data_IF_954925219061
#
_entry.id   IF_954925219061
#
_cell.length_a   1.000
_cell.length_b   1.000
_cell.length_c   1.000
_cell.angle_alpha   90.00
_cell.angle_beta   90.00
_cell.angle_gamma   90.00
#
_symmetry.space_group_name_H-M   'P 1'
#
loop_
_entity.id
_entity.type
_entity.pdbx_description
1 polymer ?
#
# COMPACT_ATOMS: atom_id res chain seq x y z
N UNK A 1 16.70 0.61 -15.65
CA UNK A 1 16.26 1.81 -16.31
C UNK A 1 15.11 1.65 -14.87
N UNK A 2 15.11 2.49 -13.90
CA UNK A 2 14.41 2.91 -12.63
C UNK A 2 13.24 4.01 -13.03
N UNK A 3 12.03 3.82 -12.17
CA UNK A 3 11.29 4.73 -12.20
C UNK A 3 11.16 6.08 -11.55
N UNK A 4 11.43 7.39 -11.56
CA UNK A 4 11.61 8.21 -10.89
C UNK A 4 10.51 9.09 -10.10
N UNK A 5 9.33 8.80 -10.38
CA UNK A 5 8.10 9.55 -9.73
C UNK A 5 7.43 8.64 -8.72
N UNK A 6 7.84 7.86 -7.86
CA UNK A 6 7.05 6.86 -7.15
C UNK A 6 6.43 7.95 -6.11
N UNK A 7 5.40 7.77 -5.69
CA UNK A 7 4.84 8.30 -4.43
C UNK A 7 4.25 7.01 -3.45
N UNK A 8 4.61 6.60 -2.23
CA UNK A 8 4.22 5.61 -1.91
C UNK A 8 3.13 6.47 -0.61
N UNK A 9 1.98 5.91 -0.90
CA UNK A 9 1.04 5.97 -0.05
C UNK A 9 0.18 4.81 1.02
N UNK A 10 0.70 4.95 2.14
CA UNK A 10 0.04 4.29 3.75
C UNK A 10 -1.81 4.60 3.55
N UNK A 11 -2.37 3.80 3.76
CA UNK A 11 -3.68 3.64 3.51
C UNK A 11 -4.24 2.95 4.83
N UNK A 12 -5.10 3.91 5.55
CA UNK A 12 -6.19 3.64 6.74
C UNK A 12 -7.25 2.44 6.22
N UNK A 13 -6.53 1.46 6.84
CA UNK A 13 -7.54 0.27 5.69
C UNK A 13 -8.53 0.42 6.74
N UNK A 14 -9.13 1.13 8.14
CA UNK A 14 -10.64 1.46 8.90
C UNK A 14 -11.04 2.17 8.07
N UNK A 15 -10.48 2.96 7.04
CA UNK A 15 -11.35 4.21 5.98
C UNK A 15 -11.62 3.06 5.05
N UNK A 16 -11.42 2.26 4.75
CA UNK A 16 -11.81 1.47 3.49
C UNK A 16 -13.41 0.93 3.63
N UNK A 17 -14.46 0.99 3.16
CA UNK A 17 -15.66 0.20 3.20
C UNK A 17 -15.35 -1.04 2.90
N UNK A 18 -16.13 -2.06 2.38
CA UNK A 18 -16.41 -3.25 1.88
C UNK A 18 -15.87 -2.95 0.19
N UNK A 19 -15.29 -4.34 0.09
CA UNK A 19 -14.22 -4.40 -0.86
C UNK A 19 -12.86 -4.99 -0.89
N UNK A 20 -12.45 -4.74 0.48
CA UNK A 20 -11.05 -5.17 0.54
C UNK A 20 -10.57 -6.86 1.03
N UNK A 21 -10.70 -7.36 0.32
CA UNK A 21 -9.89 -8.99 -0.23
C UNK A 21 -8.63 -9.40 0.47
N UNK A 22 -8.16 -10.29 1.07
CA UNK A 22 -7.59 -10.77 1.36
C UNK A 22 -6.79 -12.14 0.47
N UNK A 23 -6.31 -11.51 -0.45
CA UNK A 23 -6.07 -13.23 -1.68
C UNK A 23 -5.22 -13.67 -1.58
N UNK A 24 -4.68 -15.15 -1.91
CA UNK A 24 -3.32 -16.03 -2.02
C UNK A 24 -2.68 -14.86 -3.19
N UNK A 25 -1.19 -14.26 -2.89
CA UNK A 25 -0.85 -13.92 -4.08
C UNK A 25 0.62 -15.44 -4.20
N UNK A 26 0.66 -16.48 -3.50
CA UNK A 26 1.53 -17.50 -3.39
C UNK A 26 0.98 -18.63 -2.52
N UNK A 27 1.23 -19.85 -2.17
CA UNK A 27 1.35 -20.77 -1.71
C UNK A 27 1.47 -20.29 0.19
N UNK A 28 1.74 -18.98 0.53
CA UNK A 28 2.06 -18.82 1.49
C UNK A 28 1.57 -17.59 2.18
N UNK A 29 1.83 -16.45 0.94
CA UNK A 29 1.49 -14.96 1.72
C UNK A 29 -0.16 -14.49 1.23
N UNK A 30 -0.56 -13.87 1.64
CA UNK A 30 -1.80 -12.38 0.90
C UNK A 30 -1.53 -11.61 0.71
N UNK A 31 -2.31 -11.25 -0.04
CA UNK A 31 -1.63 -9.70 -0.65
C UNK A 31 -3.64 -8.73 -0.19
N UNK A 32 -3.64 -7.59 0.34
CA UNK A 32 -4.74 -7.01 0.22
C UNK A 32 -5.47 -6.48 -1.74
N UNK A 33 -5.97 -7.45 -1.57
CA UNK A 33 -6.84 -6.66 -3.57
C UNK A 33 -7.80 -5.83 -2.69
N UNK A 34 -7.92 -4.18 -3.51
CA UNK A 34 -9.51 -3.27 -2.80
C UNK A 34 -10.08 -3.14 -4.20
N UNK A 35 -11.25 -3.61 -4.04
CA UNK A 35 -11.92 -3.78 -5.47
C UNK A 35 -13.00 -2.69 -5.57
N UNK A 36 -13.33 -1.97 -4.37
CA UNK A 36 -14.18 -1.01 -3.77
C UNK A 36 -15.71 -1.06 -4.19
N UNK A 37 -16.68 -0.27 -3.35
CA UNK A 37 -18.07 -0.74 -3.77
C UNK A 37 -18.11 -0.86 -5.30
N UNK A 38 -18.90 -2.05 -5.84
CA UNK A 38 -19.80 -2.23 -7.19
C UNK A 38 -18.57 -2.15 -8.13
N UNK A 39 -17.53 -2.93 -8.03
CA UNK A 39 -16.28 -3.01 -8.52
C UNK A 39 -15.39 -1.90 -9.37
N UNK A 40 -16.14 -0.39 -8.54
CA UNK A 40 -15.07 0.71 -8.63
C UNK A 40 -13.99 0.67 -7.63
N UNK A 41 -13.29 0.47 -7.90
CA UNK A 41 -11.56 0.35 -6.98
C UNK A 41 -11.10 2.20 -6.84
N UNK A 42 -12.11 2.91 -5.97
CA UNK A 42 -11.64 3.81 -6.03
C UNK A 42 -11.18 4.39 -4.37
N UNK A 43 -9.52 4.67 -4.37
CA UNK A 43 -8.87 4.92 -3.05
C UNK A 43 -9.18 6.41 -2.94
N UNK A 44 -9.97 6.99 -2.17
CA UNK A 44 -10.18 8.20 -1.69
C UNK A 44 -9.05 8.87 -1.10
N UNK A 45 -8.98 10.34 -1.34
CA UNK A 45 -7.81 10.97 -0.57
C UNK A 45 -8.15 11.05 0.94
N UNK A 46 -9.39 10.95 1.17
CA UNK A 46 -9.67 10.69 2.37
C UNK A 46 -8.98 9.62 3.62
N UNK A 47 -8.87 8.33 2.77
CA UNK A 47 -8.47 7.10 3.31
C UNK A 47 -6.43 7.18 3.13
N UNK A 48 -6.68 8.03 2.78
CA UNK A 48 -4.60 8.00 2.66
C UNK A 48 -4.37 8.83 4.11
N UNK A 49 -3.17 8.19 4.73
CA UNK A 49 -3.08 9.11 6.06
C UNK A 49 -2.01 10.55 5.38
N UNK A 50 -2.20 11.26 6.39
CA UNK A 50 -1.82 12.58 5.42
C UNK A 50 -0.32 12.81 5.53
N UNK A 51 0.19 12.08 6.59
CA UNK A 51 1.95 12.58 6.88
C UNK A 51 2.41 11.17 6.93
N UNK A 52 3.71 10.93 5.99
CA UNK A 52 4.32 9.81 6.39
C UNK A 52 5.83 10.21 5.95
N UNK A 53 6.73 10.19 7.40
CA UNK A 53 8.05 10.19 7.06
C UNK A 53 8.60 8.64 6.56
N UNK A 54 9.52 8.62 5.91
CA UNK A 54 9.66 7.23 5.09
C UNK A 54 11.45 7.62 4.83
N UNK A 55 12.29 6.29 5.37
CA UNK A 55 13.14 6.66 4.94
C UNK A 55 13.96 5.54 4.36
N UNK A 56 14.44 5.92 3.22
CA UNK A 56 14.87 4.05 2.75
C UNK A 56 16.83 3.99 3.07
N UNK A 57 16.67 2.88 4.20
CA UNK A 57 17.83 2.19 4.83
C UNK A 57 18.48 1.85 3.42
N UNK A 58 19.55 1.29 3.13
CA UNK A 58 20.45 0.80 2.81
C UNK A 58 21.14 -0.01 3.91
N UNK A 59 21.10 -1.60 3.56
CA UNK A 59 21.61 -2.74 5.06
C UNK A 59 21.51 -3.83 3.97
N UNK A 60 23.33 -4.25 3.83
CA UNK A 60 23.27 -5.87 3.58
C UNK A 60 23.52 -5.72 1.84
N UNK A 61 23.47 -5.00 1.18
CA UNK A 61 23.37 -4.84 -0.45
C UNK A 61 21.32 -4.89 -0.60
N UNK A 62 20.53 -5.01 0.11
CA UNK A 62 19.19 -4.82 0.42
C UNK A 62 18.73 -3.02 0.83
N UNK A 63 17.48 -2.79 -0.21
CA UNK A 63 17.24 -1.32 0.41
C UNK A 63 15.44 -2.02 1.31
N UNK A 64 15.64 -1.01 2.33
CA UNK A 64 14.39 -1.22 3.25
C UNK A 64 13.73 -0.12 3.22
N UNK A 65 12.22 0.34 2.97
CA UNK A 65 11.61 1.40 3.30
C UNK A 65 11.24 1.12 4.54
N UNK A 66 11.56 2.33 5.56
CA UNK A 66 11.16 1.91 7.12
C UNK A 66 10.42 3.38 7.02
N UNK A 67 8.96 3.26 7.85
CA UNK A 67 7.75 3.83 8.07
C UNK A 67 8.49 4.59 9.12
N UNK A 68 8.23 5.87 9.69
CA UNK A 68 8.33 6.50 11.14
C UNK A 68 7.21 7.11 11.32
#
# INVERSE_FOLDING_TARGET
>A
MGRNDLYLLQVDISKLSDGLVYEAADDSNYFPHFYGPDTRPQLTVKSVRPCFHYEIKRGRGQYFLRFC
#
